data_IF_223028447410
#
_entry.id   IF_223028447410
#
_cell.length_a   1.000
_cell.length_b   1.000
_cell.length_c   1.000
_cell.angle_alpha   90.00
_cell.angle_beta   90.00
_cell.angle_gamma   90.00
#
_symmetry.space_group_name_H-M   'P 1'
#
loop_
_entity.id
_entity.type
_entity.pdbx_description
1 polymer ?
#
# COMPACT_ATOMS: atom_id res chain seq x y z
N UNK A 1 65.27 51.46 21.76
CA UNK A 1 64.58 51.23 22.34
C UNK A 1 63.27 50.72 21.56
N UNK A 2 63.42 51.25 20.53
CA UNK A 2 62.73 50.73 19.18
C UNK A 2 62.62 49.42 18.47
N UNK A 3 64.30 48.96 18.52
CA UNK A 3 64.33 47.24 17.67
C UNK A 3 63.76 46.18 19.09
N UNK A 4 64.15 46.74 20.17
CA UNK A 4 63.32 45.49 21.46
C UNK A 4 62.16 45.48 21.09
N UNK A 5 61.44 46.28 21.04
CA UNK A 5 59.65 46.57 21.11
C UNK A 5 59.11 46.00 19.95
N UNK A 6 59.75 45.91 18.41
CA UNK A 6 59.29 45.51 17.57
C UNK A 6 59.55 44.13 17.36
N UNK A 7 60.66 43.46 18.42
CA UNK A 7 61.37 42.09 18.69
C UNK A 7 60.24 41.38 19.52
N UNK A 8 59.42 41.83 19.85
CA UNK A 8 58.94 41.66 21.03
C UNK A 8 57.35 41.14 20.21
N UNK A 9 57.24 42.42 19.65
CA UNK A 9 55.72 42.52 18.61
C UNK A 9 56.34 41.41 18.13
N UNK A 10 56.65 41.04 17.46
CA UNK A 10 57.01 39.47 16.55
C UNK A 10 56.79 38.51 17.14
N UNK A 11 57.31 38.45 18.27
CA UNK A 11 57.43 37.05 18.70
C UNK A 11 56.03 37.08 19.62
N UNK A 12 55.38 37.70 19.61
CA UNK A 12 54.16 37.87 20.36
C UNK A 12 52.73 37.81 19.01
N UNK A 13 53.12 38.01 18.42
CA UNK A 13 52.55 37.78 16.46
C UNK A 13 52.48 36.08 16.13
N UNK A 14 54.34 35.72 16.59
CA UNK A 14 54.26 34.36 16.31
C UNK A 14 53.61 33.01 17.14
N UNK A 15 53.62 33.87 18.61
CA UNK A 15 53.21 32.60 19.26
C UNK A 15 51.66 32.72 19.06
N UNK A 16 50.83 34.15 18.79
CA UNK A 16 49.25 33.91 18.34
C UNK A 16 49.05 32.96 17.68
N UNK A 17 49.72 33.07 16.57
CA UNK A 17 49.54 31.98 15.15
C UNK A 17 49.69 30.82 15.39
N UNK A 18 51.09 30.40 16.45
CA UNK A 18 51.16 28.72 16.80
C UNK A 18 49.93 28.49 17.72
N UNK A 19 49.41 29.39 18.58
CA UNK A 19 48.09 28.80 19.59
C UNK A 19 46.73 28.85 18.98
N UNK A 20 46.60 29.93 17.59
CA UNK A 20 45.38 29.57 16.83
C UNK A 20 45.89 28.29 15.57
N UNK A 21 46.72 28.06 15.15
CA UNK A 21 46.83 26.75 14.63
C UNK A 21 47.00 25.63 15.05
N UNK A 22 47.65 25.48 16.37
CA UNK A 22 47.23 24.25 17.60
C UNK A 22 45.67 24.41 17.83
N UNK A 23 45.04 25.43 18.47
CA UNK A 23 43.99 25.56 18.90
C UNK A 23 42.90 25.15 17.81
N UNK A 24 42.65 25.25 16.45
CA UNK A 24 41.93 24.92 15.22
C UNK A 24 42.47 23.43 14.95
N UNK A 25 43.83 23.10 15.11
CA UNK A 25 44.00 21.32 14.70
C UNK A 25 43.70 20.56 15.70
N UNK A 26 43.40 20.82 17.08
CA UNK A 26 42.56 20.49 18.26
C UNK A 26 41.15 20.09 18.04
N UNK A 27 40.67 21.27 17.38
CA UNK A 27 39.17 21.45 17.35
C UNK A 27 38.92 20.39 16.25
N UNK A 28 39.66 20.62 14.85
CA UNK A 28 39.52 20.04 13.40
C UNK A 28 39.68 17.95 14.23
N UNK A 29 40.30 17.74 15.28
CA UNK A 29 40.47 16.60 15.86
C UNK A 29 39.39 15.77 16.37
N UNK A 30 38.60 17.47 17.64
CA UNK A 30 37.60 16.72 18.03
C UNK A 30 36.49 17.27 17.34
N UNK A 31 36.04 17.35 16.44
CA UNK A 31 35.08 17.68 15.09
C UNK A 31 34.96 16.38 14.68
N UNK A 32 36.46 16.08 14.44
CA UNK A 32 36.22 14.32 13.36
C UNK A 32 35.90 13.05 14.19
N UNK A 33 37.01 13.24 15.61
CA UNK A 33 36.34 12.13 16.61
C UNK A 33 34.90 12.05 16.44
N UNK A 34 33.60 13.13 17.14
CA UNK A 34 32.53 13.68 17.02
C UNK A 34 32.14 12.72 15.98
N UNK A 35 32.25 13.19 14.80
CA UNK A 35 31.28 12.81 13.49
C UNK A 35 31.69 11.17 13.05
N UNK A 36 33.12 10.48 13.48
CA UNK A 36 32.93 9.30 13.02
C UNK A 36 32.74 8.49 14.59
N UNK A 37 32.50 8.42 15.38
CA UNK A 37 32.46 7.89 16.49
C UNK A 37 30.92 7.78 16.86
N UNK A 38 30.16 6.99 17.27
CA UNK A 38 29.03 6.43 17.97
C UNK A 38 29.22 7.14 18.88
N UNK A 39 27.83 7.76 19.75
CA UNK A 39 27.71 8.65 21.16
C UNK A 39 27.76 6.80 22.21
N UNK A 40 27.15 6.21 22.04
CA UNK A 40 27.23 4.48 22.97
C UNK A 40 26.71 3.70 22.00
N UNK A 41 27.73 2.91 21.55
CA UNK A 41 28.31 1.63 20.78
C UNK A 41 26.79 0.60 21.13
N UNK A 42 26.44 0.76 22.59
CA UNK A 42 25.16 -0.12 22.95
C UNK A 42 23.55 0.13 22.82
N UNK A 43 23.82 1.46 22.56
CA UNK A 43 22.35 2.05 22.70
C UNK A 43 21.06 1.18 21.72
N UNK A 44 20.55 1.35 22.73
CA UNK A 44 19.20 0.66 21.98
C UNK A 44 18.69 1.49 20.85
N UNK A 45 17.70 0.98 19.18
CA UNK A 45 17.32 1.45 18.76
C UNK A 45 15.46 2.26 19.07
N UNK A 46 15.83 3.69 18.26
CA UNK A 46 14.29 4.71 19.34
C UNK A 46 13.93 5.00 18.19
N UNK A 47 12.55 5.31 18.00
CA UNK A 47 11.85 6.11 17.09
C UNK A 47 12.21 7.59 17.39
N UNK A 48 12.66 8.55 16.34
CA UNK A 48 13.05 9.82 15.75
C UNK A 48 11.88 10.36 15.32
N UNK A 49 11.41 11.48 15.71
CA UNK A 49 10.85 12.55 15.34
C UNK A 49 11.19 13.39 14.55
N UNK A 50 10.99 14.08 13.51
CA UNK A 50 11.35 15.21 13.09
C UNK A 50 9.87 15.65 12.16
N UNK A 51 9.52 16.84 12.82
CA UNK A 51 8.10 17.51 11.84
C UNK A 51 8.72 18.32 11.04
N UNK A 52 7.39 18.33 9.92
CA UNK A 52 7.99 19.58 8.79
C UNK A 52 8.17 20.92 9.24
N UNK A 53 9.28 21.47 8.54
CA UNK A 53 9.25 22.83 8.92
C UNK A 53 10.35 23.15 9.90
N UNK A 54 10.89 21.84 10.51
CA UNK A 54 11.56 21.79 12.40
C UNK A 54 13.25 22.25 11.56
N UNK A 55 13.88 23.27 12.45
CA UNK A 55 14.90 23.64 12.01
C UNK A 55 16.18 23.23 12.30
N UNK A 56 16.88 23.03 11.48
CA UNK A 56 18.36 22.37 12.15
C UNK A 56 18.64 22.42 13.48
N UNK A 57 18.28 23.81 14.68
CA UNK A 57 18.64 23.89 15.23
C UNK A 57 17.51 23.17 16.54
N UNK A 58 16.74 23.00 16.05
CA UNK A 58 15.98 21.68 16.85
C UNK A 58 15.88 20.60 16.92
N UNK A 59 16.82 20.03 15.67
CA UNK A 59 16.85 18.81 15.45
C UNK A 59 17.80 18.06 16.32
N UNK A 60 18.92 19.08 16.31
CA UNK A 60 20.17 18.70 17.06
C UNK A 60 19.79 18.86 18.35
N UNK A 61 19.49 19.80 18.73
CA UNK A 61 18.67 19.55 20.22
C UNK A 61 18.10 18.38 20.69
N UNK A 62 17.17 18.25 19.83
CA UNK A 62 16.48 16.78 19.88
C UNK A 62 17.11 15.68 20.30
N UNK A 63 17.71 15.30 18.61
CA UNK A 63 19.04 14.69 18.56
C UNK A 63 19.81 14.55 20.34
N UNK A 64 20.69 15.51 20.96
CA UNK A 64 20.85 15.11 21.67
C UNK A 64 20.57 14.90 23.28
N UNK A 65 19.18 15.60 23.05
CA UNK A 65 18.09 15.36 24.46
C UNK A 65 17.84 13.89 24.80
N UNK A 66 17.50 13.24 23.51
CA UNK A 66 16.75 11.66 23.17
C UNK A 66 18.69 10.78 23.64
N UNK A 67 19.94 11.38 23.80
CA UNK A 67 21.02 10.82 23.73
C UNK A 67 21.32 9.57 22.41
N UNK A 68 20.57 10.48 21.11
CA UNK A 68 21.19 9.92 19.90
C UNK A 68 22.79 10.20 19.77
N UNK A 69 23.08 11.59 19.76
CA UNK A 69 24.48 12.46 19.85
C UNK A 69 25.03 12.66 20.87
N UNK A 70 26.29 13.10 21.32
CA UNK A 70 27.16 13.83 22.71
C UNK A 70 26.55 15.15 22.24
N UNK A 71 26.72 16.15 20.98
CA UNK A 71 27.16 17.39 20.68
C UNK A 71 26.22 17.90 19.59
N UNK A 72 25.11 18.70 20.16
CA UNK A 72 24.20 19.48 19.13
C UNK A 72 25.09 20.52 18.42
N UNK A 73 26.06 21.24 19.05
CA UNK A 73 27.05 22.45 18.09
C UNK A 73 27.55 21.41 17.14
N UNK A 74 28.39 20.83 17.52
CA UNK A 74 29.41 19.61 16.33
C UNK A 74 28.30 19.40 15.25
N UNK A 75 27.13 18.68 15.65
CA UNK A 75 26.30 18.09 14.52
C UNK A 75 26.24 19.48 13.94
N UNK A 76 25.48 20.12 14.42
CA UNK A 76 25.07 21.88 13.34
C UNK A 76 25.98 21.90 12.43
N UNK A 77 27.20 22.21 13.15
CA UNK A 77 28.70 22.50 12.53
C UNK A 77 28.93 21.72 11.11
N UNK A 78 28.78 20.63 11.46
CA UNK A 78 28.86 19.27 10.45
C UNK A 78 28.07 19.19 9.30
N UNK A 79 26.68 19.31 9.94
CA UNK A 79 25.39 19.63 8.97
C UNK A 79 25.72 20.63 7.80
N UNK A 80 26.08 21.61 8.45
CA UNK A 80 26.42 22.79 7.74
C UNK A 80 27.58 22.93 6.79
N UNK A 81 28.98 22.38 7.10
CA UNK A 81 29.67 21.53 6.36
C UNK A 81 29.94 21.32 4.98
N UNK A 82 28.23 20.39 5.41
CA UNK A 82 28.27 19.34 4.06
C UNK A 82 27.14 19.73 3.45
N UNK A 83 26.26 21.36 3.38
CA UNK A 83 25.62 22.12 2.85
C UNK A 83 24.47 21.09 3.23
N UNK A 84 24.36 20.70 3.77
CA UNK A 84 23.27 19.97 3.94
C UNK A 84 21.80 20.14 5.11
N UNK A 85 21.80 21.57 5.94
CA UNK A 85 20.87 21.72 6.92
C UNK A 85 19.44 22.43 6.09
N UNK A 86 19.19 22.41 5.33
CA UNK A 86 18.07 22.32 4.30
C UNK A 86 17.56 21.22 3.53
N UNK A 87 18.25 20.08 3.68
CA UNK A 87 18.23 18.41 2.96
C UNK A 87 17.32 17.70 4.15
N UNK A 88 17.41 17.89 5.52
CA UNK A 88 16.93 17.25 6.46
C UNK A 88 15.28 16.69 6.31
N UNK A 89 14.82 15.83 5.68
CA UNK A 89 13.50 15.47 5.58
C UNK A 89 12.84 14.89 7.15
N UNK A 90 12.05 15.73 6.80
CA UNK A 90 10.63 15.55 7.71
C UNK A 90 10.15 13.98 7.79
N UNK A 91 9.81 13.09 9.24
CA UNK A 91 9.13 12.15 8.99
C UNK A 91 9.79 11.69 10.87
N UNK A 92 9.38 10.22 10.76
CA UNK A 92 10.00 9.28 11.89
C UNK A 92 10.72 8.82 11.36
N UNK A 93 12.24 8.45 12.20
CA UNK A 93 13.56 7.43 12.11
C UNK A 93 13.67 6.32 12.67
N UNK A 94 14.24 5.37 12.61
CA UNK A 94 14.58 4.50 13.56
C UNK A 94 15.94 4.96 14.00
N UNK A 95 16.75 5.78 15.06
CA UNK A 95 17.84 5.80 15.15
C UNK A 95 18.51 5.52 16.60
N UNK A 96 19.81 5.22 16.70
CA UNK A 96 20.45 4.89 17.78
C UNK A 96 21.66 5.92 18.20
N UNK A 97 22.26 5.76 19.30
CA UNK A 97 23.55 6.58 20.07
C UNK A 97 24.63 5.40 19.13
N UNK A 98 24.14 4.01 18.85
CA UNK A 98 25.36 3.38 18.20
C UNK A 98 25.43 3.42 16.63
N UNK A 99 24.84 4.41 15.94
CA UNK A 99 25.16 4.93 14.82
C UNK A 99 26.01 6.83 15.04
N UNK A 100 27.52 6.65 14.01
CA UNK A 100 28.11 7.86 14.04
C UNK A 100 27.02 9.12 13.91
N UNK A 101 27.27 10.27 14.08
CA UNK A 101 26.77 11.59 13.53
C UNK A 101 26.78 11.43 12.01
N UNK A 102 27.67 11.02 11.67
CA UNK A 102 28.02 10.96 10.18
C UNK A 102 26.95 9.99 9.44
N UNK A 103 26.28 8.92 9.98
CA UNK A 103 25.54 7.97 9.63
C UNK A 103 23.81 8.16 9.86
N UNK A 104 23.84 9.44 10.99
CA UNK A 104 22.89 9.93 11.34
C UNK A 104 22.44 10.92 10.16
N UNK A 105 23.18 11.82 10.09
CA UNK A 105 22.93 12.42 8.83
C UNK A 105 22.56 12.41 7.62
N UNK A 106 23.96 10.96 7.21
CA UNK A 106 22.83 10.33 6.00
C UNK A 106 21.49 9.73 6.03
N UNK A 107 21.10 9.27 7.03
CA UNK A 107 19.70 8.35 7.27
C UNK A 107 18.35 9.79 7.13
N UNK A 108 18.99 11.11 7.60
CA UNK A 108 18.07 11.75 7.75
C UNK A 108 17.97 12.68 6.31
N UNK A 109 19.43 12.65 5.23
CA UNK A 109 19.42 13.24 3.63
C UNK A 109 18.87 12.52 2.98
N UNK A 110 19.22 10.72 2.90
CA UNK A 110 18.25 9.80 2.26
C UNK A 110 16.91 9.37 2.94
N UNK A 111 16.37 10.27 3.74
CA UNK A 111 14.98 9.97 4.21
C UNK A 111 14.53 8.78 4.61
N UNK A 112 15.68 8.24 5.00
CA UNK A 112 15.56 6.44 5.79
C UNK A 112 13.92 6.90 6.28
N UNK A 113 13.10 7.57 6.39
CA UNK A 113 12.09 6.87 6.98
C UNK A 113 11.23 5.91 7.60
N UNK A 114 10.71 5.90 8.72
CA UNK A 114 10.91 4.47 9.42
C UNK A 114 8.83 3.90 8.65
N UNK A 115 8.66 2.95 8.04
CA UNK A 115 7.59 2.32 7.40
C UNK A 115 6.84 1.83 8.31
N UNK A 116 5.47 1.96 8.05
CA UNK A 116 4.53 1.38 8.52
C UNK A 116 3.50 0.42 7.99
N UNK A 117 3.68 -0.76 7.93
CA UNK A 117 2.78 -1.91 6.83
C UNK A 117 1.69 -1.75 7.45
N UNK A 118 0.51 -1.83 6.53
CA UNK A 118 -0.94 -2.37 6.04
C UNK A 118 -1.09 -3.63 4.94
N UNK A 119 -1.93 -4.49 5.66
CA UNK A 119 -2.04 -5.52 4.67
C UNK A 119 -3.27 -5.69 4.01
N UNK A 120 -4.01 -5.67 2.87
CA UNK A 120 -4.98 -5.40 2.52
C UNK A 120 -5.35 -7.08 1.64
N UNK A 121 -6.22 -7.53 2.07
CA UNK A 121 -6.67 -9.00 1.73
C UNK A 121 -7.27 -9.06 0.45
N UNK A 122 -7.43 -9.89 0.00
CA UNK A 122 -8.14 -10.11 -1.55
C UNK A 122 -9.62 -10.35 -1.03
N UNK A 123 -10.64 -10.11 -2.12
CA UNK A 123 -11.82 -10.00 -1.79
C UNK A 123 -12.58 -8.90 -1.13
N UNK A 124 -11.51 -7.77 -0.62
CA UNK A 124 -12.35 -6.89 0.27
C UNK A 124 -12.75 -5.57 -0.66
N UNK A 125 -13.59 -4.93 -0.24
CA UNK A 125 -14.21 -3.41 -0.87
C UNK A 125 -13.34 -2.34 -0.88
N UNK A 126 -13.89 -1.20 -1.35
CA UNK A 126 -13.38 -0.03 -1.29
C UNK A 126 -13.70 0.14 0.64
N UNK A 127 -14.94 0.15 0.66
CA UNK A 127 -15.54 0.76 2.33
C UNK A 127 -14.08 -0.43 3.64
N UNK A 128 -14.13 -1.49 3.26
CA UNK A 128 -13.15 -2.21 3.81
C UNK A 128 -11.86 -1.96 3.79
N UNK A 129 -11.30 -1.60 2.28
CA UNK A 129 -9.88 -0.85 2.85
C UNK A 129 -9.92 0.89 3.40
N UNK A 130 -10.85 1.60 2.68
CA UNK A 130 -10.98 2.69 3.67
C UNK A 130 -10.88 2.48 5.42
N UNK A 131 -11.38 1.60 5.66
CA UNK A 131 -11.47 1.19 7.18
C UNK A 131 -10.21 0.84 7.17
N UNK A 132 -9.59 -0.17 6.98
CA UNK A 132 -7.90 -0.52 7.31
C UNK A 132 -7.20 0.55 7.01
N UNK A 133 -7.34 1.56 6.08
CA UNK A 133 -6.36 2.51 5.79
C UNK A 133 -6.03 3.41 6.88
N UNK A 134 -7.77 3.78 7.64
CA UNK A 134 -7.55 4.60 8.52
C UNK A 134 -7.37 4.09 10.02
N UNK A 135 -7.73 2.84 10.32
CA UNK A 135 -7.36 2.34 11.54
C UNK A 135 -5.55 2.28 11.59
N UNK A 136 -4.93 2.44 10.46
CA UNK A 136 -3.60 2.44 10.09
C UNK A 136 -3.08 4.26 10.25
N UNK A 137 -3.96 4.73 10.71
CA UNK A 137 -3.59 5.91 10.81
C UNK A 137 -3.23 6.88 9.76
N UNK A 138 -3.39 6.27 8.45
CA UNK A 138 -2.63 6.83 6.99
C UNK A 138 -3.29 8.22 7.00
N UNK A 139 -5.18 8.07 6.96
CA UNK A 139 -5.58 8.87 6.19
C UNK A 139 -7.64 8.71 6.14
N UNK A 140 -8.25 9.91 6.59
CA UNK A 140 -9.65 9.59 6.95
C UNK A 140 -10.08 8.52 6.35
N UNK A 141 -11.56 7.68 6.25
CA UNK A 141 -11.87 6.89 5.88
C UNK A 141 -12.83 7.32 4.62
N UNK A 142 -13.30 9.00 5.26
CA UNK A 142 -14.13 9.47 4.32
C UNK A 142 -13.29 9.86 2.89
N UNK A 143 -12.05 10.46 3.27
CA UNK A 143 -11.45 10.88 2.21
C UNK A 143 -10.85 10.27 1.15
N UNK A 144 -10.51 8.95 1.88
CA UNK A 144 -10.03 7.60 0.60
C UNK A 144 -11.28 7.47 0.46
N UNK A 145 -12.88 6.83 0.40
CA UNK A 145 -13.58 6.66 -0.48
C UNK A 145 -14.46 7.92 -1.28
N UNK A 146 -13.83 9.17 -1.10
CA UNK A 146 -14.20 9.82 -1.91
C UNK A 146 -13.54 9.85 -3.17
N UNK A 147 -11.70 10.03 -2.71
CA UNK A 147 -11.08 9.96 -3.70
C UNK A 147 -11.13 8.52 -4.64
N UNK A 148 -12.04 7.59 -4.10
CA UNK A 148 -12.09 6.50 -5.01
C UNK A 148 -13.51 6.53 -5.93
N UNK A 149 -14.23 7.75 -5.42
CA UNK A 149 -15.09 7.96 -6.79
C UNK A 149 -15.22 9.06 -7.27
N UNK A 150 -14.15 10.34 -6.97
CA UNK A 150 -13.50 11.51 -7.78
C UNK A 150 -13.08 10.94 -9.53
N UNK A 151 -14.24 11.37 -10.16
CA UNK A 151 -13.62 10.89 -12.14
C UNK A 151 -12.50 11.82 -12.27
N UNK A 152 -12.11 12.93 -11.97
CA UNK A 152 -10.75 13.54 -12.43
C UNK A 152 -9.64 12.33 -11.65
N UNK A 153 -9.93 11.91 -10.62
CA UNK A 153 -8.28 11.55 -9.75
C UNK A 153 -8.67 10.01 -10.67
N UNK A 154 -9.42 9.37 -10.59
CA UNK A 154 -9.48 8.22 -11.34
C UNK A 154 -9.10 8.39 -13.16
N UNK A 155 -9.68 9.13 -13.64
CA UNK A 155 -8.83 9.25 -14.90
C UNK A 155 -7.52 9.48 -14.92
N UNK A 156 -6.84 10.63 -13.75
CA UNK A 156 -5.57 10.89 -13.84
C UNK A 156 -4.75 9.44 -13.61
N UNK A 157 -5.14 8.42 -12.63
CA UNK A 157 -4.14 6.88 -12.87
C UNK A 157 -4.84 6.24 -13.91
N UNK A 158 -5.25 6.46 -15.01
CA UNK A 158 -5.23 5.87 -16.36
C UNK A 158 -6.39 4.77 -16.72
N UNK A 159 -7.65 4.94 -15.32
CA UNK A 159 -8.64 3.80 -15.20
C UNK A 159 -9.35 4.29 -15.67
N UNK A 160 -10.31 3.85 -16.43
CA UNK A 160 -11.60 4.00 -17.15
C UNK A 160 -12.76 3.69 -16.52
N UNK A 161 -13.04 3.31 -15.32
CA UNK A 161 -13.85 3.25 -14.57
C UNK A 161 -15.12 4.11 -13.76
N UNK A 162 -16.34 3.97 -13.27
CA UNK A 162 -16.70 4.74 -12.24
C UNK A 162 -16.39 4.94 -11.29
N UNK A 163 -15.76 3.91 -10.71
CA UNK A 163 -14.93 3.93 -9.19
C UNK A 163 -13.59 2.93 -9.34
N UNK A 164 -13.00 3.00 -8.66
CA UNK A 164 -11.76 2.47 -8.20
C UNK A 164 -12.09 1.03 -7.33
N UNK A 165 -13.16 0.58 -7.49
CA UNK A 165 -13.26 -0.98 -7.05
C UNK A 165 -12.95 -2.13 -8.20
N UNK A 166 -11.83 -3.13 -7.69
CA UNK A 166 -11.28 -3.69 -8.41
C UNK A 166 -10.21 -3.55 -9.01
N UNK A 167 -9.65 -2.17 -8.54
CA UNK A 167 -8.31 -1.70 -8.74
C UNK A 167 -7.10 -1.43 -7.60
N UNK A 168 -7.99 -1.63 -6.51
CA UNK A 168 -7.04 -1.37 -5.25
C UNK A 168 -6.43 -2.55 -5.02
N UNK A 169 -5.00 -3.36 -5.59
CA UNK A 169 -4.82 -4.41 -6.04
C UNK A 169 -4.24 -4.35 -4.26
N UNK A 170 -4.99 -5.88 -3.97
CA UNK A 170 -4.67 -6.51 -2.38
C UNK A 170 -2.96 -6.75 -2.28
N UNK A 171 -2.32 -6.43 -1.39
CA UNK A 171 -0.97 -6.85 -1.11
C UNK A 171 -0.68 -6.40 0.33
N UNK A 172 0.31 -6.05 1.09
CA UNK A 172 1.29 -5.96 1.88
C UNK A 172 1.70 -4.61 1.75
N UNK A 173 1.55 -3.50 2.39
CA UNK A 173 1.99 -2.10 1.34
C UNK A 173 3.11 -1.68 2.87
N UNK A 174 3.80 -0.67 2.73
CA UNK A 174 5.14 -0.28 4.11
C UNK A 174 4.96 1.69 3.41
N UNK A 175 4.25 2.47 4.27
CA UNK A 175 4.08 3.63 3.94
C UNK A 175 4.43 4.65 5.39
N UNK A 176 5.16 5.60 5.17
CA UNK A 176 5.56 7.12 6.26
C UNK A 176 4.18 7.11 6.92
N UNK A 177 4.42 7.29 8.14
CA UNK A 177 2.98 7.92 9.29
C UNK A 177 2.60 9.05 8.77
N UNK A 178 1.37 9.15 8.33
CA UNK A 178 0.63 10.66 8.08
C UNK A 178 1.20 10.38 6.25
N UNK A 179 1.19 9.45 5.53
CA UNK A 179 0.70 9.19 4.26
C UNK A 179 -0.51 9.55 3.96
N UNK A 180 -0.82 10.64 3.15
CA UNK A 180 -2.07 10.84 2.01
C UNK A 180 -2.93 9.76 1.41
N UNK A 181 -3.95 9.69 1.76
CA UNK A 181 -4.71 9.09 0.72
C UNK A 181 -4.74 8.78 -0.95
N UNK A 182 -3.79 10.32 -1.63
CA UNK A 182 -4.07 9.76 -2.70
C UNK A 182 -2.74 9.09 -3.17
N UNK A 183 -2.17 9.11 -2.50
CA UNK A 183 -0.37 8.34 -2.59
C UNK A 183 -0.61 6.99 -1.83
N UNK A 184 -1.33 6.70 -0.97
CA UNK A 184 -2.29 5.17 -0.52
C UNK A 184 -2.83 4.57 -2.21
N UNK A 185 -4.03 5.46 -2.23
CA UNK A 185 -4.63 4.78 -3.69
C UNK A 185 -3.76 5.11 -4.55
N UNK A 186 -2.74 5.44 -5.27
CA UNK A 186 -2.05 5.97 -6.45
C UNK A 186 -0.92 4.10 -6.22
N UNK A 187 -0.50 3.86 -5.39
CA UNK A 187 0.61 2.85 -5.16
C UNK A 187 -0.27 1.59 -5.25
N UNK A 188 -1.15 1.70 -4.60
CA UNK A 188 -2.51 0.58 -5.08
C UNK A 188 -2.60 0.48 -6.00
N UNK A 189 -2.88 1.75 -7.16
CA UNK A 189 -3.20 1.43 -8.68
C UNK A 189 -2.00 0.94 -9.67
N UNK A 190 -1.03 1.65 -8.80
CA UNK A 190 -0.07 1.09 -9.47
C UNK A 190 0.91 -0.26 -9.41
N UNK A 191 0.84 -0.83 -8.45
CA UNK A 191 0.50 -2.23 -8.23
C UNK A 191 -0.28 -3.21 -9.33
N UNK A 192 -1.83 -2.88 -8.99
CA UNK A 192 -2.45 -3.12 -9.83
C UNK A 192 -2.63 -3.55 -11.32
N UNK A 193 -1.20 -1.81 -11.86
CA UNK A 193 -1.33 -2.09 -12.94
C UNK A 193 0.24 -2.88 -13.67
N UNK A 194 0.89 -3.34 -12.68
CA UNK A 194 2.26 -4.31 -12.76
C UNK A 194 2.09 -5.44 -12.70
N UNK A 195 0.47 -6.02 -12.16
CA UNK A 195 0.27 -7.03 -12.28
C UNK A 195 -0.93 -7.46 -13.49
N UNK A 196 -1.51 -6.48 -13.96
CA UNK A 196 -2.46 -6.61 -15.13
C UNK A 196 -1.49 -5.64 -16.31
N UNK A 197 -0.51 -6.88 -16.61
CA UNK A 197 0.62 -6.48 -17.67
C UNK A 197 -0.16 -5.85 -19.05
N UNK A 198 0.74 -5.46 -20.05
CA UNK A 198 0.18 -5.39 -21.58
C UNK A 198 -0.37 -7.07 -22.23
N UNK A 199 0.20 -8.18 -21.49
CA UNK A 199 -0.34 -9.17 -22.10
C UNK A 199 -1.63 -9.56 -22.02
N UNK A 200 -2.14 -9.14 -20.10
CA UNK A 200 -3.21 -9.65 -19.66
C UNK A 200 -3.94 -8.57 -20.71
N UNK A 201 -3.48 -7.65 -20.95
CA UNK A 201 -4.72 -6.42 -21.52
C UNK A 201 -5.14 -6.87 -23.11
N UNK A 202 -3.48 -7.55 -23.32
CA UNK A 202 -4.00 -7.88 -24.93
C UNK A 202 -4.87 -9.61 -24.86
N UNK A 203 -4.69 -10.20 -24.36
CA UNK A 203 -5.76 -11.46 -23.80
C UNK A 203 -7.07 -11.04 -23.75
N UNK A 204 -7.47 -10.01 -22.97
CA UNK A 204 -8.89 -9.77 -22.28
C UNK A 204 -9.35 -9.27 -23.80
N UNK A 205 -8.47 -8.66 -25.02
CA UNK A 205 -8.85 -8.33 -26.12
C UNK A 205 -9.10 -9.41 -27.46
N UNK A 206 -8.25 -10.25 -27.12
CA UNK A 206 -8.50 -11.57 -27.98
C UNK A 206 -9.66 -12.34 -27.65
N UNK A 207 -10.13 -12.36 -25.83
CA UNK A 207 -11.23 -12.62 -26.10
C UNK A 207 -12.66 -12.30 -25.94
N UNK A 208 -12.54 -10.65 -26.45
CA UNK A 208 -13.56 -10.11 -26.46
C UNK A 208 -14.19 -9.20 -25.01
N UNK A 209 -13.01 -9.13 -24.55
CA UNK A 209 -13.75 -8.51 -23.16
C UNK A 209 -12.88 -6.89 -23.32
N UNK A 210 -13.72 -5.93 -22.26
CA UNK A 210 -12.33 -4.47 -22.12
C UNK A 210 -12.27 -5.19 -20.62
N UNK A 211 -11.02 -4.17 -20.66
CA UNK A 211 -10.00 -4.76 -19.22
C UNK A 211 -10.86 -4.62 -17.65
N UNK A 212 -12.34 -3.47 -17.85
CA UNK A 212 -13.18 -3.37 -16.56
C UNK A 212 -14.01 -5.01 -17.28
N UNK A 213 -14.29 -5.34 -17.88
CA UNK A 213 -15.17 -6.42 -17.76
C UNK A 213 -14.22 -7.90 -17.07
N UNK A 214 -13.04 -7.91 -17.49
CA UNK A 214 -12.41 -9.03 -16.55
C UNK A 214 -12.37 -8.67 -15.34
N UNK A 215 -11.53 -7.33 -14.66
CA UNK A 215 -12.06 -6.84 -13.32
C UNK A 215 -12.96 -7.11 -12.62
N UNK A 216 -14.03 -6.87 -13.29
CA UNK A 216 -15.60 -7.39 -13.13
C UNK A 216 -15.77 -8.73 -13.15
N UNK A 217 -14.91 -9.54 -13.47
CA UNK A 217 -15.95 -10.96 -13.35
C UNK A 217 -14.99 -11.17 -12.60
N UNK A 218 -13.27 -11.10 -12.34
CA UNK A 218 -12.39 -11.48 -11.57
C UNK A 218 -12.82 -11.39 -10.25
N UNK A 219 -13.17 -10.30 -9.58
CA UNK A 219 -13.97 -10.17 -8.71
C UNK A 219 -15.31 -10.82 -7.84
N UNK A 220 -16.19 -11.06 -9.03
CA UNK A 220 -17.06 -12.41 -8.63
C UNK A 220 -16.39 -13.57 -8.70
N UNK A 221 -15.48 -14.12 -9.67
CA UNK A 221 -14.98 -15.44 -9.01
C UNK A 221 -14.05 -15.57 -7.73
N UNK A 222 -13.47 -14.31 -7.39
CA UNK A 222 -13.17 -13.96 -5.98
C UNK A 222 -13.68 -14.16 -4.57
N UNK A 223 -15.06 -13.49 -4.99
CA UNK A 223 -15.94 -13.90 -3.74
C UNK A 223 -16.85 -15.11 -4.06
N UNK A 224 -16.50 -16.10 -5.08
CA UNK A 224 -17.18 -17.23 -4.93
C UNK A 224 -16.83 -18.47 -4.47
N UNK A 225 -15.17 -18.53 -4.39
CA UNK A 225 -14.46 -19.53 -3.48
C UNK A 225 -13.51 -18.86 -3.30
N UNK A 226 -13.01 -19.72 -2.13
CA UNK A 226 -11.69 -19.72 -1.44
C UNK A 226 -10.58 -20.71 -2.00
N UNK A 227 -11.27 -21.60 -2.54
CA UNK A 227 -10.59 -22.54 -3.25
C UNK A 227 -9.33 -22.18 -4.60
N UNK A 228 -8.19 -21.87 -4.85
CA UNK A 228 -7.72 -21.23 -5.96
C UNK A 228 -7.34 -22.21 -6.79
N UNK A 229 -7.63 -23.43 -6.46
CA UNK A 229 -7.64 -24.49 -7.78
C UNK A 229 -9.18 -24.56 -8.93
N UNK A 230 -10.01 -24.29 -7.46
CA UNK A 230 -11.10 -24.24 -8.77
C UNK A 230 -11.69 -22.80 -9.26
N UNK A 231 -11.19 -21.82 -8.91
CA UNK A 231 -11.25 -20.33 -9.78
C UNK A 231 -11.19 -20.61 -11.29
N UNK A 232 -10.36 -21.33 -12.00
CA UNK A 232 -10.58 -21.55 -13.34
C UNK A 232 -11.69 -22.23 -13.85
N UNK A 233 -12.29 -23.15 -12.83
CA UNK A 233 -13.83 -23.83 -13.43
C UNK A 233 -14.82 -23.10 -13.09
N UNK A 234 -15.10 -22.48 -12.45
CA UNK A 234 -15.95 -21.51 -11.82
C UNK A 234 -16.14 -20.35 -12.88
N UNK A 235 -14.89 -19.64 -13.15
CA UNK A 235 -14.38 -18.76 -14.35
C UNK A 235 -15.17 -19.73 -15.41
N UNK A 236 -14.57 -21.03 -15.80
CA UNK A 236 -14.71 -21.46 -16.95
C UNK A 236 -17.13 -21.24 -16.82
N UNK A 237 -17.37 -21.17 -15.73
CA UNK A 237 -19.25 -21.69 -15.99
C UNK A 237 -19.31 -20.12 -15.91
N UNK A 238 -19.04 -19.10 -15.68
CA UNK A 238 -19.30 -17.73 -15.83
C UNK A 238 -19.11 -17.32 -17.09
N UNK A 239 -17.86 -17.36 -17.90
CA UNK A 239 -17.92 -17.71 -19.16
C UNK A 239 -18.42 -17.99 -20.32
N UNK A 240 -19.21 -19.63 -20.26
CA UNK A 240 -20.20 -20.25 -20.66
C UNK A 240 -21.64 -19.49 -20.11
N UNK A 241 -22.03 -19.32 -19.15
CA UNK A 241 -22.88 -18.28 -18.71
C UNK A 241 -23.07 -17.14 -20.03
N UNK A 242 -22.38 -16.34 -20.13
CA UNK A 242 -22.28 -15.38 -20.47
C UNK A 242 -22.20 -15.09 -22.24
N UNK A 243 -21.69 -16.23 -22.81
CA UNK A 243 -21.65 -17.29 -23.95
C UNK A 243 -23.07 -17.35 -24.52
N UNK A 244 -23.77 -17.65 -23.51
CA UNK A 244 -25.18 -18.11 -23.60
C UNK A 244 -26.15 -17.11 -23.43
N UNK A 245 -25.75 -15.87 -23.07
CA UNK A 245 -26.71 -15.22 -22.52
C UNK A 245 -27.67 -15.53 -21.32
N UNK A 246 -26.66 -15.96 -20.59
CA UNK A 246 -27.89 -16.56 -19.24
C UNK A 246 -27.15 -15.68 -18.35
N UNK A 247 -28.31 -15.30 -16.96
CA UNK A 247 -27.70 -14.88 -15.78
C UNK A 247 -26.68 -15.10 -15.12
N UNK A 248 -25.54 -14.09 -14.27
CA UNK A 248 -24.72 -15.28 -13.55
C UNK A 248 -24.90 -15.91 -12.13
N UNK A 249 -25.75 -14.99 -11.90
CA UNK A 249 -26.77 -15.91 -10.56
C UNK A 249 -26.08 -16.23 -9.12
N UNK A 250 -24.98 -14.66 -8.98
CA UNK A 250 -24.07 -14.98 -8.02
C UNK A 250 -24.28 -13.74 -6.63
N UNK A 251 -24.94 -14.68 -6.07
CA UNK A 251 -25.12 -13.99 -4.30
C UNK A 251 -24.25 -13.06 -4.02
N UNK A 252 -22.86 -13.02 -4.01
CA UNK A 252 -21.97 -11.88 -3.69
C UNK A 252 -22.30 -10.34 -4.66
N UNK A 253 -22.56 -10.82 -5.59
CA UNK A 253 -22.98 -9.36 -6.37
C UNK A 253 -24.47 -9.02 -6.04
N UNK A 254 -25.51 -9.97 -5.21
CA UNK A 254 -26.39 -9.10 -4.48
C UNK A 254 -26.05 -8.24 -3.18
N UNK A 255 -25.34 -9.17 -2.81
CA UNK A 255 -24.81 -8.89 -1.66
C UNK A 255 -24.15 -7.20 -1.46
N UNK A 256 -23.44 -6.88 -2.72
CA UNK A 256 -22.73 -6.01 -2.71
C UNK A 256 -23.70 -4.59 -2.95
N UNK A 257 -24.92 -4.74 -3.68
CA UNK A 257 -25.70 -3.77 -3.95
C UNK A 257 -26.49 -3.75 -2.57
N UNK A 258 -26.77 -4.39 -1.46
CA UNK A 258 -27.20 -4.17 -0.66
C UNK A 258 -26.98 -3.37 0.72
N UNK A 259 -27.50 -1.92 0.85
CA UNK A 259 -27.17 -0.96 1.97
C UNK A 259 -27.30 -1.94 3.41
N UNK A 260 -26.16 -1.45 3.94
CA UNK A 260 -26.65 -2.27 5.44
C UNK A 260 -27.03 -3.42 5.39
N UNK A 261 -26.21 -4.92 4.80
CA UNK A 261 -25.99 -5.98 4.52
C UNK A 261 -26.19 -6.78 5.71
N UNK A 262 -26.84 -7.16 6.49
CA UNK A 262 -27.19 -7.66 7.93
C UNK A 262 -26.60 -9.21 8.04
N UNK A 263 -25.92 -10.12 6.87
CA UNK A 263 -25.43 -11.09 7.04
C UNK A 263 -26.35 -12.21 6.13
N UNK A 264 -27.45 -12.07 5.76
CA UNK A 264 -28.46 -13.16 5.72
C UNK A 264 -29.22 -12.81 4.44
N UNK A 265 -28.84 -12.86 3.22
CA UNK A 265 -29.65 -13.17 1.68
C UNK A 265 -31.00 -13.61 2.21
N UNK A 266 -32.01 -13.02 1.97
CA UNK A 266 -33.12 -13.37 1.75
C UNK A 266 -34.31 -13.09 0.51
N UNK A 267 -34.72 -13.91 -0.17
CA UNK A 267 -35.77 -14.13 -1.33
C UNK A 267 -35.69 -12.71 -1.98
N UNK A 268 -36.48 -11.67 -1.04
CA UNK A 268 -36.76 -10.46 -1.40
C UNK A 268 -35.18 -9.47 -2.36
N UNK A 269 -34.22 -9.76 -1.22
CA UNK A 269 -32.83 -9.45 -1.83
C UNK A 269 -32.52 -9.59 -2.94
N UNK A 270 -33.13 -11.16 -3.52
CA UNK A 270 -32.83 -11.36 -5.10
C UNK A 270 -33.25 -10.77 -5.99
N UNK A 271 -34.84 -10.75 -5.49
CA UNK A 271 -35.92 -9.74 -6.66
C UNK A 271 -35.06 -7.98 -6.45
N UNK A 272 -34.50 -7.69 -5.95
CA UNK A 272 -34.13 -6.04 -6.11
C UNK A 272 -33.27 -5.96 -7.91
N UNK A 273 -34.24 -5.11 -7.87
CA UNK A 273 -33.05 -4.25 -9.58
C UNK A 273 -32.32 -3.19 -8.83
N UNK A 274 -31.34 -3.71 -8.96
CA UNK A 274 -30.22 -3.05 -8.56
C UNK A 274 -29.22 -3.59 -9.79
N UNK A 275 -28.12 -2.22 -10.36
CA UNK A 275 -27.38 -2.77 -11.18
C UNK A 275 -26.22 -3.70 -11.16
N UNK A 276 -25.66 -4.28 -9.75
CA UNK A 276 -25.16 -5.51 -9.58
C UNK A 276 -26.03 -6.74 -9.73
N UNK A 277 -27.17 -6.64 -9.12
CA UNK A 277 -28.10 -7.62 -8.87
C UNK A 277 -27.87 -9.35 -10.61
N UNK A 278 -26.94 -9.84 -10.38
CA UNK A 278 -26.93 -10.73 -11.11
C UNK A 278 -28.10 -11.66 -11.32
N UNK A 279 -28.69 -11.37 -10.59
CA UNK A 279 -30.09 -12.56 -10.66
C UNK A 279 -31.38 -11.47 -11.26
N UNK A 280 -30.95 -10.42 -11.71
CA UNK A 280 -31.98 -9.71 -12.11
C UNK A 280 -31.73 -9.21 -13.49
N UNK A 281 -29.80 -9.36 -13.97
CA UNK A 281 -29.49 -8.67 -14.85
C UNK A 281 -29.02 -9.50 -15.54
N UNK A 282 -29.07 -9.27 -17.42
CA UNK A 282 -28.27 -10.55 -18.04
C UNK A 282 -26.51 -10.13 -18.10
N UNK A 283 -25.54 -10.67 -18.77
CA UNK A 283 -24.57 -10.29 -18.40
C UNK A 283 -23.83 -9.64 -17.49
N UNK A 284 -22.64 -9.08 -17.22
CA UNK A 284 -21.66 -8.37 -16.19
C UNK A 284 -22.63 -7.37 -15.31
N UNK A 285 -22.21 -7.25 -14.30
CA UNK A 285 -22.74 -5.83 -13.39
C UNK A 285 -21.90 -4.75 -13.49
N UNK A 286 -22.47 -3.83 -13.34
CA UNK A 286 -22.25 -2.28 -13.79
C UNK A 286 -20.19 -2.13 -13.34
N UNK A 287 -19.91 -2.77 -12.39
CA UNK A 287 -18.44 -2.97 -12.17
C UNK A 287 -18.16 -4.18 -11.44
N UNK A 288 -17.19 -4.11 -10.59
CA UNK A 288 -16.54 -5.29 -9.69
C UNK A 288 -17.51 -4.87 -8.14
N UNK A 289 -17.03 -5.83 -7.75
CA UNK A 289 -18.12 -6.10 -6.05
C UNK A 289 -16.65 -5.77 -5.15
N UNK A 290 -15.60 -6.11 -5.64
CA UNK A 290 -14.11 -6.39 -4.72
C UNK A 290 -13.20 -6.09 -5.25
N UNK A 291 -11.71 -6.45 -4.17
CA UNK A 291 -10.65 -5.67 -5.06
C UNK A 291 -10.23 -7.31 -5.15
N UNK A 292 -10.02 -7.95 -6.60
CA UNK A 292 -9.25 -9.32 -6.86
C UNK A 292 -8.44 -9.70 -6.57
N UNK A 293 -7.37 -10.70 -6.29
CA UNK A 293 -6.30 -11.20 -5.91
C UNK A 293 -5.75 -11.92 -7.74
N UNK A 294 -4.34 -11.88 -7.48
CA UNK A 294 -3.84 -12.11 -9.50
C UNK A 294 -4.44 -13.62 -9.60
N UNK A 295 -4.97 -14.20 -8.85
CA UNK A 295 -4.76 -15.47 -8.98
C UNK A 295 -6.32 -15.57 -9.74
N UNK A 296 -7.51 -14.98 -9.30
CA UNK A 296 -9.04 -14.46 -9.77
C UNK A 296 -8.94 -13.88 -10.94
N UNK A 297 -7.61 -13.00 -11.32
CA UNK A 297 -7.57 -12.42 -12.41
C UNK A 297 -6.90 -13.31 -13.68
N UNK A 298 -6.32 -14.38 -13.14
CA UNK A 298 -5.51 -15.09 -14.02
C UNK A 298 -6.78 -15.95 -14.25
N UNK A 299 -7.59 -16.31 -13.90
CA UNK A 299 -8.70 -17.20 -14.05
C UNK A 299 -9.92 -16.39 -14.64
N UNK A 300 -9.90 -15.28 -14.54
CA UNK A 300 -11.07 -14.82 -15.22
C UNK A 300 -10.65 -14.76 -16.89
N UNK A 301 -9.31 -14.37 -16.98
CA UNK A 301 -8.50 -14.49 -18.20
C UNK A 301 -8.01 -15.67 -18.94
N UNK A 302 -7.52 -17.14 -17.95
CA UNK A 302 -7.74 -18.44 -18.60
C UNK A 302 -8.66 -19.22 -17.94
N UNK A 303 -9.83 -19.05 -18.12
CA UNK A 303 -10.56 -20.25 -17.91
C UNK A 303 -10.49 -21.57 -18.87
N UNK A 304 -10.47 -22.64 -17.44
CA UNK A 304 -10.65 -24.26 -18.05
C UNK A 304 -11.36 -24.11 -18.97
N UNK A 305 -11.14 -24.96 -20.08
CA UNK A 305 -12.28 -25.63 -21.14
C UNK A 305 -13.38 -26.74 -20.68
N UNK A 306 -14.42 -26.50 -20.14
CA UNK A 306 -15.73 -27.13 -19.64
C UNK A 306 -17.30 -26.52 -20.31
N UNK A 307 -18.29 -27.76 -20.25
CA UNK A 307 -19.51 -27.92 -20.57
C UNK A 307 -20.37 -27.28 -19.47
N UNK A 308 -19.62 -26.51 -18.46
CA UNK A 308 -20.20 -26.56 -16.81
C UNK A 308 -21.42 -25.22 -16.64
N UNK A 309 -22.36 -25.57 -17.15
CA UNK A 309 -23.21 -24.17 -16.66
C UNK A 309 -23.74 -23.87 -15.05
N UNK A 310 -23.37 -24.91 -14.59
CA UNK A 310 -23.85 -24.79 -12.64
C UNK A 310 -23.12 -25.06 -11.71
N UNK A 311 -23.00 -24.23 -10.37
CA UNK A 311 -22.13 -25.21 -9.58
C UNK A 311 -23.22 -25.16 -8.09
N UNK A 312 -22.66 -25.88 -7.72
CA UNK A 312 -23.37 -25.81 -5.65
C UNK A 312 -22.31 -26.24 -4.65
N UNK A 313 -22.17 -25.50 -3.63
CA UNK A 313 -21.25 -25.98 -2.88
C UNK A 313 -21.50 -27.41 -1.88
N UNK A 314 -20.44 -27.95 -1.73
CA UNK A 314 -20.72 -29.68 -1.16
C UNK A 314 -20.49 -28.99 0.45
N UNK A 315 -20.46 -28.27 0.78
CA UNK A 315 -19.92 -27.55 2.20
C UNK A 315 -18.71 -28.05 3.08
N UNK A 316 -18.05 -28.57 2.11
CA UNK A 316 -16.41 -28.53 2.32
C UNK A 316 -15.55 -27.84 1.66
N UNK A 317 -15.63 -26.88 1.30
CA UNK A 317 -14.95 -25.54 0.75
C UNK A 317 -15.09 -25.82 -0.68
N UNK A 318 -15.64 -27.15 -1.39
CA UNK A 318 -15.62 -27.27 -2.71
C UNK A 318 -16.87 -27.35 -3.14
N UNK A 319 -17.01 -27.46 -5.00
CA UNK A 319 -18.76 -27.56 -5.22
C UNK A 319 -18.40 -28.45 -6.18
N UNK A 320 -19.66 -28.86 -6.50
CA UNK A 320 -20.47 -29.98 -7.51
C UNK A 320 -20.71 -28.83 -8.66
N UNK A 321 -20.33 -29.49 -9.88
CA UNK A 321 -20.26 -28.82 -10.86
C UNK A 321 -20.92 -29.67 -12.14
N UNK A 322 -22.34 -29.07 -12.67
CA UNK A 322 -23.43 -29.71 -13.36
C UNK A 322 -23.79 -28.96 -15.15
N UNK A 323 -23.34 -29.71 -16.03
CA UNK A 323 -23.78 -28.93 -17.04
C UNK A 323 -26.08 -28.95 -17.36
N UNK A 324 -26.25 -29.36 -16.70
CA UNK A 324 -27.70 -29.48 -16.80
C UNK A 324 -28.47 -28.84 -15.55
N UNK A 325 -29.33 -28.76 -15.90
CA UNK A 325 -30.56 -28.09 -14.41
C UNK A 325 -30.76 -29.15 -13.64
N UNK A 326 -30.99 -30.29 -14.36
CA UNK A 326 -31.58 -31.65 -13.56
C UNK A 326 -30.16 -32.29 -12.94
N UNK A 327 -28.88 -32.47 -13.87
CA UNK A 327 -27.80 -32.27 -12.54
C UNK A 327 -27.39 -32.07 -11.51
N UNK A 328 -27.66 -30.51 -11.37
CA UNK A 328 -27.83 -29.16 -10.72
C UNK A 328 -28.97 -29.36 -9.66
N UNK A 329 -30.21 -29.59 -9.58
CA UNK A 329 -30.84 -30.29 -8.43
C UNK A 329 -30.49 -31.40 -7.81
N UNK A 330 -30.14 -32.18 -8.54
CA UNK A 330 -29.62 -33.59 -7.56
C UNK A 330 -28.64 -33.26 -6.90
N UNK A 331 -27.31 -32.06 -7.21
CA UNK A 331 -26.80 -31.79 -6.49
C UNK A 331 -26.96 -30.81 -5.32
N UNK A 332 -28.13 -30.28 -5.41
CA UNK A 332 -28.13 -29.43 -4.37
C UNK A 332 -29.15 -30.16 -3.31
N UNK A 333 -30.37 -31.26 -4.29
CA UNK A 333 -31.02 -32.07 -3.16
C UNK A 333 -29.67 -33.01 -2.21
N UNK A 334 -28.69 -33.09 -2.78
CA UNK A 334 -27.56 -34.36 -2.05
C UNK A 334 -26.75 -33.39 -1.19
N UNK A 335 -26.79 -32.43 -1.48
CA UNK A 335 -25.40 -31.65 -0.63
C UNK A 335 -25.92 -30.27 0.35
N UNK A 336 -27.18 -29.59 -0.39
CA UNK A 336 -27.97 -28.48 0.73
C UNK A 336 -29.32 -28.99 1.29
N UNK A 337 -29.65 -30.04 0.74
CA UNK A 337 -31.27 -30.07 1.54
C UNK A 337 -31.12 -31.48 2.31
N UNK A 338 -30.73 -32.28 1.99
CA UNK A 338 -30.12 -33.52 3.01
C UNK A 338 -29.57 -32.92 4.06
N UNK A 339 -30.62 -33.07 5.58
CA UNK A 339 -29.83 -33.12 6.91
C UNK A 339 -29.24 -34.60 6.94
N UNK A 340 -28.22 -33.73 7.83
CA UNK A 340 -27.58 -35.28 8.08
C UNK A 340 -28.35 -35.84 9.75
#
# INVERSE_FOLDING_TARGET
>A
MAKNKLKILFIAFFTLVIFLVVGGHLFYLKISSFVKEPFNPLAAEKVFSIKPGQSLAVIAQNLKTESIISNKIFFKLFTKYKKAEKKLQAGEYILSGSKSPEQILEILLKGKVKLYRITIPEGININEIAFLVESAKFCRKQDFIDLCHDKTFILSLGIKAITLEGYLFPDTYFFPKNTDCKTVITTMVEHFNTIFTGEWQARAKTMGFLVHEIVTLASIIEKETGDAQERPVISSVFHNRLKKNMRLESDPTVIYGIKNFDGNIKRKHLKMKTPYNTYQIKGLPLGPIANPGAKALEAALNPVHTEYLFFVSKKDTTHQFSKTIQEHNQAVSKYQLRKK
#
